data_IF_263472147800
#
_entry.id   IF_263472147800
#
_cell.length_a   1.000
_cell.length_b   1.000
_cell.length_c   1.000
_cell.angle_alpha   90.00
_cell.angle_beta   90.00
_cell.angle_gamma   90.00
#
_symmetry.space_group_name_H-M   'P 1'
#
loop_
_entity.id
_entity.type
_entity.pdbx_description
1 polymer ?
#
# COMPACT_ATOMS: atom_id res chain seq x y z
N UNK A 1 -66.24 5.56 42.66
CA UNK A 1 -65.05 5.31 43.39
C UNK A 1 -64.45 5.02 41.76
N UNK A 2 -64.86 4.44 40.89
CA UNK A 2 -64.73 3.48 39.60
C UNK A 2 -64.61 4.51 38.02
N UNK A 3 -65.78 5.44 38.55
CA UNK A 3 -65.54 6.20 37.04
C UNK A 3 -64.73 7.60 37.17
N UNK A 4 -64.34 7.75 38.26
CA UNK A 4 -63.10 9.05 38.17
C UNK A 4 -61.79 8.42 38.13
N UNK A 5 -61.28 6.97 38.25
CA UNK A 5 -60.19 6.77 37.87
C UNK A 5 -60.25 6.70 36.83
N UNK A 6 -61.28 6.12 35.76
CA UNK A 6 -60.90 5.66 33.83
C UNK A 6 -61.19 7.21 33.23
N UNK A 7 -61.57 8.37 33.92
CA UNK A 7 -61.82 10.08 33.39
C UNK A 7 -59.70 10.19 33.70
N UNK A 8 -59.37 9.99 34.45
CA UNK A 8 -58.21 10.45 35.10
C UNK A 8 -57.07 9.86 33.87
N UNK A 9 -57.20 8.39 33.88
CA UNK A 9 -56.43 7.70 32.75
C UNK A 9 -56.25 8.15 31.29
N UNK A 10 -58.03 8.69 30.88
CA UNK A 10 -57.74 8.89 29.54
C UNK A 10 -57.64 10.28 29.19
N UNK A 11 -57.79 10.94 30.05
CA UNK A 11 -56.81 12.64 30.21
C UNK A 11 -55.17 12.20 30.68
N UNK A 12 -54.64 11.38 30.72
CA UNK A 12 -53.39 11.44 30.38
C UNK A 12 -52.56 10.34 29.99
N UNK A 13 -53.31 9.70 28.72
CA UNK A 13 -53.27 8.66 27.22
C UNK A 13 -53.27 10.05 26.46
N UNK A 14 -53.94 10.93 26.20
CA UNK A 14 -54.16 12.32 25.12
C UNK A 14 -53.02 13.30 25.15
N UNK A 15 -52.09 13.39 26.33
CA UNK A 15 -51.16 14.67 26.79
C UNK A 15 -49.94 13.74 26.29
N UNK A 16 -49.67 12.77 25.85
CA UNK A 16 -48.15 12.17 24.94
C UNK A 16 -48.43 12.48 23.67
N UNK A 17 -48.75 13.71 23.19
CA UNK A 17 -48.62 14.25 21.70
C UNK A 17 -47.17 14.14 21.30
N UNK A 18 -46.93 13.00 20.89
CA UNK A 18 -45.65 13.25 20.29
C UNK A 18 -44.83 14.64 19.63
N UNK A 19 -44.26 15.32 20.66
CA UNK A 19 -43.61 16.65 20.12
C UNK A 19 -43.12 15.63 18.66
N UNK A 20 -43.37 15.58 17.50
CA UNK A 20 -42.39 15.43 16.07
C UNK A 20 -41.52 16.76 16.20
N UNK A 21 -40.37 16.94 16.93
CA UNK A 21 -39.70 17.46 16.70
C UNK A 21 -39.09 17.33 15.31
N UNK A 22 -39.54 17.53 14.29
CA UNK A 22 -39.13 17.67 12.58
C UNK A 22 -38.54 19.04 13.16
N UNK A 23 -37.81 19.43 13.90
CA UNK A 23 -36.68 20.30 13.73
C UNK A 23 -35.53 19.95 12.32
N UNK A 24 -36.22 20.38 11.10
CA UNK A 24 -35.67 20.34 10.05
C UNK A 24 -35.06 21.84 9.95
N UNK A 25 -33.86 21.80 10.74
CA UNK A 25 -33.27 23.12 10.99
C UNK A 25 -32.50 23.79 9.67
N UNK A 26 -33.30 24.47 8.97
CA UNK A 26 -32.41 24.44 7.52
C UNK A 26 -31.26 25.13 7.83
N UNK A 27 -30.97 25.86 8.93
CA UNK A 27 -30.05 26.69 8.71
C UNK A 27 -28.74 25.59 9.10
N UNK A 28 -28.82 24.46 9.85
CA UNK A 28 -28.23 23.30 10.47
C UNK A 28 -27.68 23.15 8.81
N UNK A 29 -28.68 22.22 7.49
CA UNK A 29 -28.54 21.66 6.65
C UNK A 29 -27.66 22.46 5.58
N UNK A 30 -28.28 23.71 5.61
CA UNK A 30 -27.57 24.92 4.77
C UNK A 30 -25.50 24.84 5.05
N UNK A 31 -25.52 25.06 6.15
CA UNK A 31 -23.96 24.88 6.67
C UNK A 31 -23.61 23.83 6.42
N UNK A 32 -23.89 22.46 6.75
CA UNK A 32 -23.39 21.43 6.63
C UNK A 32 -23.24 21.38 4.94
N UNK A 33 -24.02 21.54 4.15
CA UNK A 33 -24.18 21.34 2.40
C UNK A 33 -22.62 22.54 2.31
N UNK A 34 -22.84 23.62 2.63
CA UNK A 34 -21.58 24.49 2.49
C UNK A 34 -20.46 24.36 2.97
N UNK A 35 -20.35 23.64 4.12
CA UNK A 35 -19.08 22.67 4.59
C UNK A 35 -18.27 21.50 3.93
N UNK A 36 -19.36 20.59 2.75
CA UNK A 36 -19.15 19.72 2.12
C UNK A 36 -18.54 20.16 0.80
N UNK A 37 -19.54 21.55 0.33
CA UNK A 37 -18.92 21.96 -0.83
C UNK A 37 -17.57 22.46 -0.55
N UNK A 38 -17.35 23.38 0.45
CA UNK A 38 -15.98 23.80 0.56
C UNK A 38 -15.08 22.85 0.73
N UNK A 39 -15.02 22.11 1.62
CA UNK A 39 -14.25 20.37 1.69
C UNK A 39 -14.00 19.71 0.02
N UNK A 40 -14.84 19.48 -0.64
CA UNK A 40 -15.16 18.92 -1.87
C UNK A 40 -13.76 19.75 -2.78
N UNK A 41 -14.19 21.64 -2.98
CA UNK A 41 -13.29 22.32 -3.21
C UNK A 41 -11.78 22.45 -2.89
N UNK A 42 -12.00 22.49 -1.68
CA UNK A 42 -10.51 22.75 -1.29
C UNK A 42 -8.98 21.21 -1.60
N UNK A 43 -9.91 20.47 -1.72
CA UNK A 43 -9.78 18.85 -1.93
C UNK A 43 -8.82 18.93 -3.18
N UNK A 44 -7.49 18.45 -3.38
CA UNK A 44 -6.68 18.14 -4.69
C UNK A 44 -7.36 17.86 -5.60
N UNK A 45 -7.74 19.01 -6.54
CA UNK A 45 -8.26 18.93 -8.17
C UNK A 45 -9.89 18.80 -7.64
N UNK A 46 -9.96 19.32 -6.80
CA UNK A 46 -11.77 19.86 -6.84
C UNK A 46 -12.20 20.64 -7.81
N UNK A 47 -11.48 21.89 -8.12
CA UNK A 47 -12.12 22.72 -9.29
C UNK A 47 -11.95 22.38 -10.57
N UNK A 48 -11.54 20.63 -10.86
CA UNK A 48 -11.30 20.45 -11.85
C UNK A 48 -12.73 20.41 -12.33
N UNK A 49 -13.28 20.63 -14.04
CA UNK A 49 -14.30 20.74 -14.81
C UNK A 49 -14.04 19.36 -15.48
N UNK A 50 -14.61 18.57 -15.21
CA UNK A 50 -14.42 17.08 -15.90
C UNK A 50 -15.98 17.18 -16.92
N UNK A 51 -15.54 16.87 -18.29
CA UNK A 51 -16.28 16.62 -19.75
C UNK A 51 -17.31 15.29 -19.30
N UNK A 52 -18.12 14.54 -20.62
CA UNK A 52 -19.28 13.92 -19.92
C UNK A 52 -18.88 12.97 -20.02
N UNK A 53 -17.09 12.23 -20.86
CA UNK A 53 -16.71 11.27 -20.84
C UNK A 53 -15.98 11.12 -19.65
N UNK A 54 -15.45 11.34 -19.38
CA UNK A 54 -15.08 11.90 -17.91
C UNK A 54 -15.75 11.86 -16.61
N UNK A 55 -16.97 12.47 -16.54
CA UNK A 55 -18.04 12.01 -15.75
C UNK A 55 -18.38 10.25 -15.79
N UNK A 56 -18.75 10.04 -17.32
CA UNK A 56 -19.31 8.10 -16.83
C UNK A 56 -17.80 7.90 -16.15
N UNK A 57 -16.58 7.46 -17.02
CA UNK A 57 -15.62 7.13 -16.47
C UNK A 57 -15.03 7.63 -14.85
N UNK A 58 -15.54 8.32 -14.20
CA UNK A 58 -15.58 8.67 -12.77
C UNK A 58 -16.11 8.00 -11.89
N UNK A 59 -18.01 7.79 -12.64
CA UNK A 59 -18.73 6.92 -12.04
C UNK A 59 -18.50 6.05 -11.84
N UNK A 60 -17.96 4.81 -12.71
CA UNK A 60 -17.27 3.63 -12.54
C UNK A 60 -16.41 3.29 -11.70
N UNK A 61 -15.49 4.40 -11.76
CA UNK A 61 -13.99 4.58 -10.95
C UNK A 61 -14.35 4.52 -9.34
N UNK A 62 -15.24 4.72 -9.44
CA UNK A 62 -15.95 5.25 -7.71
C UNK A 62 -16.69 3.92 -7.41
N UNK A 63 -17.29 3.99 -8.16
CA UNK A 63 -18.22 2.53 -7.86
C UNK A 63 -17.25 1.40 -7.46
N UNK A 64 -16.07 1.41 -7.85
CA UNK A 64 -15.46 0.60 -7.73
C UNK A 64 -14.27 0.59 -6.14
N UNK A 65 -14.46 1.76 -6.33
CA UNK A 65 -13.23 2.35 -5.30
C UNK A 65 -14.42 2.29 -3.98
N UNK A 66 -15.74 2.57 -3.66
CA UNK A 66 -16.55 1.93 -2.05
C UNK A 66 -16.72 0.82 -2.61
N UNK A 67 -16.89 -0.21 -3.23
CA UNK A 67 -17.52 -1.34 -3.07
C UNK A 67 -15.86 -2.15 -2.41
N UNK A 68 -14.80 -1.41 -2.68
CA UNK A 68 -13.61 -2.24 -2.24
C UNK A 68 -13.63 -1.31 -0.86
N UNK A 69 -13.72 -0.13 -0.38
CA UNK A 69 -13.81 0.06 1.01
C UNK A 69 -14.32 -0.27 1.87
N UNK A 70 -15.89 -0.42 1.15
CA UNK A 70 -17.07 -1.01 2.43
C UNK A 70 -16.74 -2.37 2.36
N UNK A 71 -16.06 -3.71 1.55
CA UNK A 71 -15.37 -4.80 1.63
C UNK A 71 -14.44 -4.43 2.97
N UNK A 72 -13.65 -3.74 2.62
CA UNK A 72 -12.47 -3.66 3.62
C UNK A 72 -12.87 -2.82 5.29
N UNK A 73 -13.96 -2.56 5.31
CA UNK A 73 -14.70 -1.99 6.43
C UNK A 73 -15.40 -3.12 7.06
N UNK A 74 -16.41 -3.79 6.09
CA UNK A 74 -16.85 -5.13 7.00
C UNK A 74 -16.09 -6.41 7.47
N UNK A 75 -14.77 -6.30 6.94
CA UNK A 75 -13.63 -7.44 6.31
C UNK A 75 -12.25 -6.78 6.81
N UNK A 76 -11.54 -6.26 7.94
CA UNK A 76 -10.10 -5.96 8.09
C UNK A 76 -9.23 -6.65 7.44
N UNK A 77 -9.27 -7.47 7.15
CA UNK A 77 -8.16 -8.60 6.68
C UNK A 77 -8.38 -8.27 5.30
N UNK A 78 -9.18 -7.81 4.72
CA UNK A 78 -9.61 -7.35 3.13
C UNK A 78 -9.23 -6.17 2.90
N UNK A 79 -9.07 -4.96 3.63
CA UNK A 79 -8.60 -3.85 3.90
C UNK A 79 -6.55 -3.65 3.43
N UNK A 80 -6.65 -3.93 2.32
CA UNK A 80 -5.16 -3.88 2.03
C UNK A 80 -4.33 -2.58 2.24
N UNK A 81 -5.07 -1.57 2.85
CA UNK A 81 -4.63 0.02 3.18
C UNK A 81 -4.22 -0.22 4.57
N UNK A 82 -4.83 -1.03 5.21
CA UNK A 82 -4.37 -1.09 6.83
C UNK A 82 -2.99 -2.19 7.13
N UNK A 83 -3.12 -2.83 5.88
CA UNK A 83 -1.88 -3.76 6.29
C UNK A 83 -0.81 -3.38 5.49
N UNK A 84 0.35 -3.75 6.10
CA UNK A 84 1.97 -4.02 5.31
C UNK A 84 2.18 -4.27 4.36
N UNK A 85 2.46 -3.25 3.07
CA UNK A 85 2.53 -3.66 1.70
C UNK A 85 2.74 -4.98 1.33
N UNK A 86 3.95 -5.33 2.07
CA UNK A 86 4.42 -6.71 1.87
C UNK A 86 3.10 -8.27 1.91
N UNK A 87 1.83 -7.70 2.50
CA UNK A 87 0.76 -8.57 2.91
C UNK A 87 0.07 -8.49 2.31
N UNK A 88 -0.35 -6.92 2.12
CA UNK A 88 -1.04 -6.29 0.99
C UNK A 88 -1.06 -6.76 -0.29
N UNK A 89 0.26 -6.42 -1.01
CA UNK A 89 0.76 -6.73 -2.56
C UNK A 89 -0.49 -7.67 -3.72
N UNK A 90 -0.83 -8.61 -3.04
CA UNK A 90 -1.71 -9.95 -3.46
C UNK A 90 -2.93 -9.37 -3.31
N UNK A 91 -3.18 -8.66 -2.49
CA UNK A 91 -4.97 -8.15 -2.69
C UNK A 91 -5.03 -7.23 -3.67
N UNK A 92 -4.10 -5.72 -3.35
CA UNK A 92 -4.13 -4.93 -4.42
C UNK A 92 -3.20 -5.10 -5.63
N UNK A 93 -2.92 -6.19 -6.29
CA UNK A 93 -2.97 -6.75 -7.81
C UNK A 93 -4.24 -7.80 -7.89
N UNK A 94 -4.58 -7.95 -7.21
CA UNK A 94 -6.32 -8.40 -7.94
C UNK A 94 -7.86 -7.27 -7.64
N UNK A 95 -7.20 -6.62 -7.03
CA UNK A 95 -8.21 -4.58 -7.34
C UNK A 95 -8.76 -4.43 -8.47
N UNK A 96 -9.83 -3.74 -9.12
CA UNK A 96 -10.75 -3.06 -10.11
C UNK A 96 -9.84 -1.89 -9.71
N UNK A 97 -9.66 -1.32 -8.61
CA UNK A 97 -9.49 -0.10 -8.66
C UNK A 97 -7.70 -0.05 -9.11
N UNK A 98 -6.98 -0.86 -8.33
CA UNK A 98 -5.69 -0.95 -9.13
C UNK A 98 -5.47 -1.12 -10.35
N UNK A 99 -6.46 -2.65 -10.83
CA UNK A 99 -6.21 -2.43 -12.75
C UNK A 99 -6.59 -1.05 -13.12
N UNK A 100 -7.43 -0.40 -12.80
CA UNK A 100 -7.84 0.94 -13.42
C UNK A 100 -6.69 2.30 -13.21
N UNK A 101 -6.33 2.07 -12.03
CA UNK A 101 -4.85 2.68 -11.84
C UNK A 101 -3.73 2.56 -12.68
N UNK A 102 -3.21 1.33 -13.04
CA UNK A 102 -2.78 0.74 -14.39
C UNK A 102 -2.30 1.76 -15.31
N UNK A 103 -3.91 1.99 -16.16
CA UNK A 103 -4.27 2.50 -17.25
C UNK A 103 -4.40 3.85 -17.10
N UNK A 104 -4.55 4.44 -16.43
CA UNK A 104 -3.59 5.97 -16.17
C UNK A 104 -2.51 6.49 -16.37
N UNK A 105 -2.48 7.53 -17.41
CA UNK A 105 -1.29 7.63 -17.74
C UNK A 105 -0.65 8.91 -16.56
N UNK A 106 0.09 8.47 -15.27
CA UNK A 106 0.66 8.91 -14.05
C UNK A 106 1.53 10.42 -14.21
N UNK A 107 1.68 10.76 -15.63
CA UNK A 107 2.37 11.79 -16.23
C UNK A 107 4.08 11.21 -15.78
N UNK A 108 4.71 11.75 -14.48
CA UNK A 108 6.25 12.07 -14.45
C UNK A 108 6.58 11.25 -13.45
N UNK A 109 7.65 10.60 -13.15
CA UNK A 109 7.79 10.06 -11.88
C UNK A 109 9.03 10.97 -11.35
N UNK A 110 9.25 12.00 -10.56
CA UNK A 110 9.66 13.12 -9.74
C UNK A 110 10.46 12.44 -8.92
N UNK A 111 10.21 11.19 -8.01
CA UNK A 111 11.21 11.08 -6.69
C UNK A 111 11.29 9.60 -6.82
N UNK A 112 12.69 9.46 -7.18
CA UNK A 112 13.44 7.94 -7.58
C UNK A 112 14.65 7.63 -6.94
N UNK A 113 15.12 6.72 -6.49
CA UNK A 113 16.92 6.41 -6.36
C UNK A 113 16.94 5.61 -7.65
N UNK A 114 18.01 5.83 -8.49
CA UNK A 114 18.53 5.55 -9.55
C UNK A 114 18.78 3.92 -8.94
N UNK A 115 19.19 3.52 -8.20
CA UNK A 115 19.26 1.95 -7.53
C UNK A 115 18.83 0.96 -7.77
N UNK A 116 17.55 1.71 -6.64
CA UNK A 116 15.82 0.95 -7.04
C UNK A 116 14.93 1.34 -7.91
N UNK A 117 15.60 1.87 -9.01
CA UNK A 117 14.48 2.01 -10.23
C UNK A 117 14.14 0.84 -11.06
N UNK A 118 14.69 -0.38 -10.83
CA UNK A 118 14.05 -2.03 -11.70
C UNK A 118 13.81 -2.75 -10.72
N UNK A 119 13.21 -3.83 -11.14
CA UNK A 119 13.26 -4.64 -10.39
C UNK A 119 13.84 -5.88 -9.74
N UNK A 120 13.85 -6.33 -8.48
CA UNK A 120 15.06 -7.36 -8.32
C UNK A 120 15.09 -8.57 -8.82
N UNK A 121 13.60 -9.18 -9.28
CA UNK A 121 13.97 -9.86 -9.83
C UNK A 121 14.33 -10.15 -11.15
N UNK A 122 13.99 -8.34 -11.86
CA UNK A 122 15.04 -8.30 -13.49
C UNK A 122 16.72 -8.37 -12.86
N UNK A 123 17.02 -7.62 -12.03
CA UNK A 123 18.20 -7.79 -11.47
C UNK A 123 19.31 -9.27 -11.10
N UNK A 124 17.83 -10.08 -10.13
CA UNK A 124 18.41 -11.79 -10.22
C UNK A 124 18.28 -12.51 -11.72
N UNK A 125 17.31 -11.98 -12.79
CA UNK A 125 16.95 -13.07 -13.68
C UNK A 125 18.31 -12.80 -14.64
N UNK A 126 18.82 -10.93 -14.83
CA UNK A 126 19.86 -10.34 -15.84
C UNK A 126 21.17 -10.35 -15.48
N UNK A 127 21.08 -9.25 -14.43
CA UNK A 127 22.36 -8.91 -13.85
C UNK A 127 23.07 -9.66 -13.47
N UNK A 128 22.32 -11.00 -12.65
CA UNK A 128 23.39 -11.72 -11.82
C UNK A 128 23.82 -13.30 -12.76
N UNK A 129 23.56 -13.20 -14.06
CA UNK A 129 24.16 -14.14 -15.25
C UNK A 129 25.10 -13.42 -15.93
N UNK A 130 25.80 -12.36 -15.36
CA UNK A 130 26.59 -11.11 -16.30
C UNK A 130 28.03 -12.44 -15.65
N UNK A 131 28.83 -12.81 -16.72
CA UNK A 131 30.07 -13.23 -16.40
C UNK A 131 30.98 -11.94 -15.99
N UNK A 132 31.59 -12.59 -14.96
CA UNK A 132 32.69 -11.99 -14.15
C UNK A 132 31.95 -10.59 -12.93
N UNK A 133 30.54 -11.00 -12.44
CA UNK A 133 29.97 -10.72 -11.29
C UNK A 133 30.23 -11.45 -9.98
N UNK A 134 31.79 -11.17 -9.07
CA UNK A 134 31.80 -11.05 -8.28
C UNK A 134 31.21 -11.32 -6.89
N UNK A 135 30.63 -11.75 -5.79
CA UNK A 135 30.53 -11.70 -4.61
C UNK A 135 31.39 -12.53 -3.09
N UNK A 136 31.39 -11.27 -2.57
CA UNK A 136 31.94 -11.52 -1.21
C UNK A 136 31.39 -11.25 0.25
N UNK A 137 31.48 -11.67 1.15
CA UNK A 137 30.87 -11.31 2.66
C UNK A 137 31.79 -10.44 3.52
N UNK A 138 31.57 -9.39 3.91
CA UNK A 138 32.47 -8.70 4.73
C UNK A 138 32.89 -9.13 6.12
N UNK A 139 33.27 -8.29 6.90
CA UNK A 139 33.25 -8.17 8.43
C UNK A 139 32.22 -8.80 9.20
N UNK A 140 30.86 -7.61 8.71
CA UNK A 140 29.90 -7.56 9.54
C UNK A 140 28.63 -8.38 8.99
N UNK A 141 29.09 -9.38 7.84
CA UNK A 141 28.20 -10.30 7.36
C UNK A 141 27.44 -9.69 6.43
N UNK A 142 28.05 -8.77 5.43
CA UNK A 142 27.09 -7.69 4.33
C UNK A 142 27.81 -8.80 3.15
N UNK A 143 26.73 -8.99 2.16
CA UNK A 143 27.36 -9.35 1.03
C UNK A 143 27.23 -8.24 -0.22
N UNK A 144 28.70 -8.20 -0.81
CA UNK A 144 29.11 -7.44 -1.16
C UNK A 144 29.39 -7.95 -2.93
N UNK A 145 28.44 -7.27 -3.55
CA UNK A 145 28.91 -7.45 -5.68
C UNK A 145 29.51 -6.50 -6.38
N UNK A 146 30.24 -7.21 -6.64
CA UNK A 146 31.34 -6.84 -7.06
C UNK A 146 31.79 -7.25 -9.14
N UNK A 147 32.15 -6.31 -9.99
CA UNK A 147 32.93 -6.57 -11.22
C UNK A 147 34.77 -6.99 -11.17
N UNK A 148 34.98 -6.37 -9.93
CA UNK A 148 36.47 -5.70 -9.50
C UNK A 148 36.35 -6.65 -8.23
N UNK A 149 37.51 -7.12 -8.13
CA UNK A 149 38.36 -7.91 -6.78
C UNK A 149 38.96 -6.23 -6.48
N UNK A 150 38.46 -5.53 -5.11
CA UNK A 150 39.74 -4.45 -4.19
C UNK A 150 39.12 -4.67 -2.72
N UNK A 151 40.11 -5.92 -2.80
CA UNK A 151 40.03 -5.73 -0.96
C UNK A 151 40.43 -5.00 -0.22
N UNK A 152 41.55 -4.26 -0.59
CA UNK A 152 41.34 -3.42 0.50
C UNK A 152 40.08 -2.22 0.50
N UNK A 153 39.09 -2.00 -0.61
CA UNK A 153 37.84 -1.20 -0.22
C UNK A 153 36.38 -2.08 0.16
N UNK A 154 36.81 -3.14 -0.17
CA UNK A 154 35.53 -4.20 0.37
C UNK A 154 35.93 -5.38 1.64
N UNK A 155 36.77 -4.77 2.37
CA UNK A 155 36.81 -5.46 3.39
C UNK A 155 36.26 -6.69 3.67
N UNK A 156 36.23 -7.87 2.57
CA UNK A 156 35.94 -9.01 2.55
C UNK A 156 36.34 -9.78 3.75
N UNK A 157 35.39 -10.54 4.62
CA UNK A 157 36.17 -11.63 5.32
C UNK A 157 36.02 -12.90 4.38
N UNK A 158 35.64 -13.39 3.13
CA UNK A 158 35.60 -14.44 2.74
C UNK A 158 36.16 -14.19 1.48
N UNK A 159 36.48 -15.42 0.38
CA UNK A 159 37.16 -14.82 -0.66
C UNK A 159 35.62 -14.67 -1.59
N UNK A 160 36.60 -14.04 -2.76
CA UNK A 160 35.69 -13.88 -3.97
C UNK A 160 34.81 -15.23 -4.76
N UNK A 161 33.99 -15.16 -5.49
CA UNK A 161 33.05 -15.65 -5.46
C UNK A 161 32.15 -15.70 -6.54
N UNK A 162 32.76 -16.48 -7.91
CA UNK A 162 31.87 -15.79 -9.42
C UNK A 162 30.36 -16.65 -8.78
N UNK A 163 29.68 -15.61 -9.14
CA UNK A 163 28.26 -15.67 -9.21
C UNK A 163 27.56 -16.81 -9.89
N UNK A 164 27.79 -16.78 -11.28
CA UNK A 164 27.80 -18.03 -12.20
C UNK A 164 28.61 -19.33 -12.17
N UNK A 165 29.51 -19.43 -11.42
CA UNK A 165 30.20 -20.76 -10.97
C UNK A 165 29.18 -21.18 -9.59
N UNK A 166 28.51 -19.94 -8.86
CA UNK A 166 28.28 -20.69 -7.28
C UNK A 166 26.44 -20.92 -7.92
N UNK A 167 26.24 -20.32 -9.14
CA UNK A 167 24.81 -20.52 -9.58
C UNK A 167 24.62 -22.33 -9.78
N UNK A 168 26.05 -22.53 -10.92
CA UNK A 168 25.91 -23.55 -11.46
C UNK A 168 26.11 -24.98 -10.53
N UNK A 169 26.89 -24.15 -9.50
CA UNK A 169 26.98 -25.34 -8.43
C UNK A 169 25.63 -25.58 -7.49
N UNK A 170 24.74 -25.12 -7.67
CA UNK A 170 23.53 -24.95 -7.02
C UNK A 170 22.62 -25.56 -7.35
N UNK A 171 22.30 -26.70 -6.46
CA UNK A 171 20.91 -28.25 -6.21
C UNK A 171 19.90 -27.34 -7.39
N UNK A 172 19.33 -26.12 -6.95
CA UNK A 172 18.01 -25.60 -7.51
C UNK A 172 18.31 -24.27 -7.91
N UNK A 173 18.54 -23.47 -8.80
CA UNK A 173 18.41 -22.55 -9.56
C UNK A 173 17.47 -21.66 -9.35
N UNK A 174 16.21 -22.42 -9.06
CA UNK A 174 14.92 -21.26 -8.39
C UNK A 174 15.17 -21.13 -6.75
N UNK A 175 15.94 -21.86 -6.31
CA UNK A 175 15.86 -21.88 -4.42
C UNK A 175 17.65 -20.65 -4.47
N UNK A 176 18.42 -21.20 -5.21
CA UNK A 176 19.40 -19.77 -5.52
C UNK A 176 19.08 -18.66 -5.75
N UNK A 177 18.13 -18.06 -6.87
CA UNK A 177 17.33 -17.12 -7.09
C UNK A 177 16.55 -16.04 -6.00
N UNK A 178 16.03 -17.00 -5.59
CA UNK A 178 14.91 -16.83 -4.65
C UNK A 178 16.15 -16.10 -3.53
N UNK A 179 17.43 -16.71 -2.85
CA UNK A 179 18.14 -16.66 -1.50
C UNK A 179 19.01 -15.40 -2.11
N UNK A 180 18.99 -15.03 -3.60
CA UNK A 180 20.21 -14.14 -4.25
C UNK A 180 18.95 -12.79 -4.26
N UNK A 181 17.95 -12.93 -4.72
CA UNK A 181 16.54 -11.91 -4.21
C UNK A 181 16.55 -11.63 -3.17
N UNK A 182 17.12 -12.17 -2.23
CA UNK A 182 16.55 -12.01 -0.85
C UNK A 182 17.83 -10.54 -0.40
N UNK A 183 18.96 -10.76 -0.68
CA UNK A 183 19.92 -9.89 -0.77
C UNK A 183 20.12 -8.54 -0.84
N UNK A 184 18.81 -8.26 -2.15
CA UNK A 184 18.89 -6.78 -2.60
C UNK A 184 17.60 -6.41 -2.72
N UNK A 185 16.61 -6.92 -1.59
CA UNK A 185 15.26 -6.36 -1.48
C UNK A 185 14.92 -6.38 0.08
N UNK A 186 13.96 -5.70 0.50
CA UNK A 186 13.17 -5.94 1.72
C UNK A 186 12.29 -7.32 2.09
N UNK A 187 11.75 -7.81 1.28
CA UNK A 187 10.84 -8.78 1.14
C UNK A 187 10.77 -9.96 2.38
N UNK A 188 10.40 -9.53 3.28
CA UNK A 188 9.86 -10.75 4.05
C UNK A 188 8.50 -11.19 4.27
N UNK A 189 8.25 -11.89 4.99
CA UNK A 189 6.85 -12.73 5.58
C UNK A 189 6.28 -12.08 6.67
N UNK A 190 7.01 -11.75 7.65
CA UNK A 190 6.91 -11.28 8.63
C UNK A 190 7.85 -9.65 9.03
N UNK A 191 7.60 -8.98 8.53
CA UNK A 191 7.81 -7.48 8.80
C UNK A 191 8.15 -7.02 9.74
N UNK A 192 7.00 -7.16 10.52
CA UNK A 192 6.33 -6.99 11.97
C UNK A 192 7.45 -7.47 13.07
N UNK A 193 8.29 -8.56 12.90
CA UNK A 193 9.73 -8.55 13.49
C UNK A 193 10.65 -7.65 13.44
N UNK A 194 11.14 -7.52 12.64
CA UNK A 194 12.47 -6.51 11.66
C UNK A 194 12.29 -4.91 11.53
N UNK A 195 11.43 -4.67 12.92
CA UNK A 195 11.23 -3.04 12.87
C UNK A 195 12.66 -2.37 13.78
N UNK A 196 13.33 -2.54 14.45
CA UNK A 196 14.28 -2.28 14.51
C UNK A 196 15.65 -2.37 13.83
N UNK A 197 15.49 -3.04 13.09
CA UNK A 197 16.65 -3.11 12.24
C UNK A 197 16.56 -2.63 11.07
N UNK A 198 15.30 -2.33 10.08
CA UNK A 198 15.01 -2.46 8.90
C UNK A 198 15.65 -0.82 8.08
N UNK A 199 15.86 0.35 8.68
CA UNK A 199 16.93 1.17 8.56
C UNK A 199 18.50 0.90 8.02
N UNK A 200 19.01 0.07 8.87
CA UNK A 200 19.94 -0.87 8.86
C UNK A 200 20.07 -1.88 7.63
N UNK A 201 18.96 -2.28 7.63
CA UNK A 201 18.79 -3.24 6.54
C UNK A 201 18.77 -2.60 4.94
N UNK A 202 17.86 -1.56 4.77
CA UNK A 202 17.79 -0.73 4.27
C UNK A 202 19.04 0.08 3.56
N UNK A 203 19.68 0.67 4.13
CA UNK A 203 21.26 1.02 4.20
C UNK A 203 22.70 -0.36 3.38
N UNK A 204 22.23 -1.35 3.55
CA UNK A 204 22.62 -2.48 3.53
C UNK A 204 22.37 -2.98 1.89
N UNK A 205 20.93 -3.04 1.88
CA UNK A 205 20.96 -2.78 0.31
C UNK A 205 21.48 -1.91 -0.77
N UNK A 206 22.27 -2.42 -2.12
CA UNK A 206 23.26 -1.65 -2.81
C UNK A 206 22.18 -0.39 -3.07
N UNK A 207 22.17 0.62 -2.73
CA UNK A 207 21.95 2.09 -2.98
C UNK A 207 22.99 2.87 -2.94
N UNK A 208 23.84 2.97 -3.77
CA UNK A 208 24.76 4.31 -3.64
C UNK A 208 24.98 5.28 -4.60
#
# INVERSE_FOLDING_TARGET
>A
MIAIFSLICFNLFIATTTINLTVKNSTYFKVREALIQTEYHLSTGGDLRLNSKEIEVDKIFMKYKIEELEEGSRHPFKNAASMHFFKAKPLIERSKVFRFLQQMPKGALLHLHNTAGVSSEWIVRNLSQLTGLLRCIDQRGINILTFREKPDIHKCSTQYVAINEERQKSRSQAAYNRSFENLINLYTKRPERNIGIFFNDLQRTPAK
#
